data_IF_044453637055
#
_entry.id   IF_044453637055
#
_cell.length_a   1.000
_cell.length_b   1.000
_cell.length_c   1.000
_cell.angle_alpha   90.00
_cell.angle_beta   90.00
_cell.angle_gamma   90.00
#
_symmetry.space_group_name_H-M   'P 1'
#
loop_
_entity.id
_entity.type
_entity.pdbx_description
1 polymer ?
#
# COMPACT_ATOMS: atom_id res chain seq x y z
N UNK A 1 -10.70 7.73 16.80
CA UNK A 1 -11.04 8.38 15.28
C UNK A 1 -11.37 7.17 14.59
N UNK A 2 -12.81 7.37 13.93
CA UNK A 2 -13.21 6.23 13.42
C UNK A 2 -12.78 6.00 12.08
N UNK A 3 -12.34 4.86 11.93
CA UNK A 3 -11.79 4.55 10.56
C UNK A 3 -12.77 4.75 9.60
N UNK A 4 -13.27 5.84 8.42
CA UNK A 4 -14.40 6.03 7.60
C UNK A 4 -14.04 4.34 6.62
N UNK A 5 -15.14 3.43 6.46
CA UNK A 5 -14.83 2.69 5.78
C UNK A 5 -14.39 2.96 4.49
N UNK A 6 -13.83 1.61 3.30
CA UNK A 6 -13.17 2.25 1.93
C UNK A 6 -14.35 2.95 0.97
N UNK A 7 -15.88 2.29 1.45
CA UNK A 7 -17.16 2.87 0.65
C UNK A 7 -17.67 3.82 0.84
N UNK A 8 -17.11 4.78 2.05
CA UNK A 8 -17.38 5.84 2.58
C UNK A 8 -16.47 6.88 2.32
N UNK A 9 -14.95 6.22 1.88
CA UNK A 9 -14.01 7.16 1.57
C UNK A 9 -14.24 7.37 0.42
N UNK A 10 -14.22 6.72 -0.56
CA UNK A 10 -14.84 7.02 -2.14
C UNK A 10 -15.85 7.43 -2.26
N UNK A 11 -16.92 7.57 -1.41
CA UNK A 11 -17.94 8.47 -1.62
C UNK A 11 -17.19 9.83 -1.43
N UNK A 12 -16.71 10.10 0.13
CA UNK A 12 -15.91 11.87 0.21
C UNK A 12 -15.02 11.74 -0.73
N UNK A 13 -14.24 11.21 -0.98
CA UNK A 13 -12.83 11.51 -1.76
C UNK A 13 -12.97 10.97 -3.45
N UNK A 14 -13.67 10.50 -3.43
CA UNK A 14 -13.73 9.84 -5.36
C UNK A 14 -13.93 11.10 -5.96
N UNK A 15 -12.99 10.65 -7.02
CA UNK A 15 -12.41 11.67 -8.41
C UNK A 15 -11.42 13.21 -7.68
N UNK A 16 -11.00 13.19 -6.64
CA UNK A 16 -9.68 13.86 -6.18
C UNK A 16 -8.86 13.39 -6.23
N UNK A 17 -7.84 14.24 -7.04
CA UNK A 17 -6.26 13.94 -7.45
C UNK A 17 -5.22 13.19 -6.61
N UNK A 18 -5.88 12.91 -4.87
CA UNK A 18 -5.57 12.22 -4.01
C UNK A 18 -6.11 11.34 -4.02
N UNK A 19 -7.23 10.96 -3.82
CA UNK A 19 -7.38 9.60 -3.90
C UNK A 19 -7.39 8.55 -5.37
N UNK A 20 -7.50 9.16 -6.59
CA UNK A 20 -7.14 8.67 -7.40
C UNK A 20 -5.34 8.26 -7.56
N UNK A 21 -4.50 8.98 -6.97
CA UNK A 21 -3.24 8.73 -6.71
C UNK A 21 -3.06 7.52 -5.30
N UNK A 22 -3.91 7.55 -4.83
CA UNK A 22 -4.35 6.52 -3.67
C UNK A 22 -4.36 5.09 -4.43
N UNK A 23 -5.39 5.16 -5.21
CA UNK A 23 -5.72 4.07 -5.61
C UNK A 23 -5.21 3.89 -6.44
N UNK A 24 -4.27 4.26 -7.30
CA UNK A 24 -3.46 3.84 -8.41
C UNK A 24 -2.15 2.99 -7.34
N UNK A 25 -1.78 3.12 -6.56
CA UNK A 25 -1.06 2.49 -5.62
C UNK A 25 -1.53 1.01 -5.58
N UNK A 26 -2.90 0.77 -5.05
CA UNK A 26 -3.18 -0.04 -4.87
C UNK A 26 -3.65 -1.86 -6.23
N UNK A 27 -3.80 -0.72 -7.33
CA UNK A 27 -3.65 -1.37 -8.45
C UNK A 27 -3.04 -3.19 -8.67
N UNK A 28 -3.78 -3.66 -9.31
CA UNK A 28 -3.15 -5.10 -9.08
C UNK A 28 -2.09 -5.23 -10.07
N UNK A 29 -0.67 -6.15 -9.96
CA UNK A 29 0.49 -5.94 -9.97
C UNK A 29 0.80 -7.90 -10.84
N UNK A 30 1.26 -7.85 -11.96
CA UNK A 30 1.62 -9.62 -12.72
C UNK A 30 3.27 -9.33 -11.69
N UNK A 31 2.91 -10.42 -11.28
CA UNK A 31 4.11 -11.24 -10.57
C UNK A 31 5.59 -10.94 -11.69
N UNK A 32 5.15 -11.45 -12.90
CA UNK A 32 6.22 -11.70 -13.51
C UNK A 32 6.85 -10.01 -14.08
N UNK A 33 6.25 -8.96 -14.16
CA UNK A 33 6.74 -7.35 -13.97
C UNK A 33 8.01 -7.24 -12.69
N UNK A 34 8.01 -8.23 -11.52
CA UNK A 34 8.50 -8.12 -10.35
C UNK A 34 9.93 -8.67 -10.04
N UNK A 35 10.68 -8.50 -10.41
CA UNK A 35 11.92 -9.70 -10.88
C UNK A 35 12.50 -9.63 -9.34
N UNK A 36 12.72 -8.49 -8.31
CA UNK A 36 13.18 -7.82 -7.08
C UNK A 36 12.64 -8.53 -5.90
N UNK A 37 11.11 -8.03 -5.94
CA UNK A 37 10.48 -9.18 -4.32
C UNK A 37 10.89 -10.82 -5.09
N UNK A 38 10.45 -10.92 -6.19
CA UNK A 38 10.19 -12.46 -6.68
C UNK A 38 11.61 -13.06 -6.22
N UNK A 39 13.17 -12.33 -6.65
CA UNK A 39 14.53 -12.79 -6.10
C UNK A 39 14.74 -12.88 -4.26
N UNK A 40 13.82 -11.48 -3.60
CA UNK A 40 14.56 -11.61 -2.31
C UNK A 40 13.95 -12.30 -1.37
N UNK A 41 12.47 -12.62 -1.39
CA UNK A 41 11.06 -13.29 -0.70
C UNK A 41 10.08 -13.96 -1.57
N UNK A 42 10.14 -14.52 -2.82
CA UNK A 42 9.53 -15.24 -3.87
C UNK A 42 9.37 -16.94 -3.27
N UNK A 43 10.93 -17.46 -2.52
CA UNK A 43 10.76 -18.76 -2.14
C UNK A 43 9.77 -19.18 -0.76
N UNK A 44 9.40 -17.83 0.20
CA UNK A 44 8.03 -17.39 1.04
C UNK A 44 7.20 -17.03 0.69
N UNK A 45 6.54 -16.80 -0.94
CA UNK A 45 5.24 -16.75 -1.26
C UNK A 45 4.42 -17.34 -0.90
N UNK A 46 4.64 -18.47 -0.31
CA UNK A 46 3.23 -19.47 0.18
C UNK A 46 2.65 -19.57 1.47
N UNK A 47 3.97 -19.21 2.18
CA UNK A 47 3.59 -18.70 3.54
C UNK A 47 3.34 -17.41 3.91
N UNK A 48 4.17 -16.11 2.96
CA UNK A 48 3.92 -14.05 3.37
C UNK A 48 3.36 -14.22 2.15
N UNK A 49 2.47 -14.70 1.97
CA UNK A 49 1.30 -14.08 0.34
C UNK A 49 1.29 -12.47 0.20
N UNK A 50 0.74 -11.50 1.99
CA UNK A 50 0.46 -10.47 1.84
C UNK A 50 1.51 -9.65 1.83
N UNK A 51 2.77 -10.11 2.71
CA UNK A 51 3.72 -9.36 2.40
C UNK A 51 4.58 -9.67 0.74
N UNK A 52 4.41 -10.78 0.07
CA UNK A 52 4.47 -11.04 -1.41
C UNK A 52 3.97 -10.19 -2.16
N UNK A 53 2.43 -9.92 -1.96
CA UNK A 53 1.68 -9.09 -3.11
C UNK A 53 2.42 -7.26 -2.55
N UNK A 54 1.86 -7.26 -1.33
CA UNK A 54 2.65 -5.27 -0.77
C UNK A 54 3.89 -5.23 -2.02
N UNK A 55 4.87 -5.97 -1.83
CA UNK A 55 6.33 -6.07 -2.30
C UNK A 55 6.09 -5.67 -3.63
N UNK A 56 5.22 -6.64 -4.18
CA UNK A 56 5.14 -6.23 -5.78
C UNK A 56 4.63 -4.86 -6.38
N UNK A 57 3.74 -4.43 -5.26
CA UNK A 57 3.22 -2.97 -5.11
C UNK A 57 4.44 -2.29 -5.07
N UNK A 58 5.00 -2.65 -4.11
CA UNK A 58 6.21 -1.46 -3.99
C UNK A 58 7.15 -1.37 -5.52
N UNK A 59 7.63 -2.30 -5.44
CA UNK A 59 8.86 -2.38 -6.88
C UNK A 59 8.06 -1.64 -7.67
N UNK A 60 7.09 -1.74 -8.55
CA UNK A 60 6.14 -1.50 -9.41
C UNK A 60 6.25 -0.07 -9.73
N UNK A 61 5.39 0.76 -8.29
CA UNK A 61 4.99 2.24 -7.86
C UNK A 61 6.77 2.46 -7.76
N UNK A 62 7.69 2.17 -7.28
CA UNK A 62 8.93 2.73 -7.08
C UNK A 62 9.34 2.91 -9.01
N UNK A 63 9.51 2.00 -9.69
CA UNK A 63 9.60 1.55 -11.14
C UNK A 63 8.81 2.83 -11.69
N UNK A 64 7.88 3.00 -11.42
CA UNK A 64 6.94 4.32 -12.40
C UNK A 64 7.51 5.91 -11.36
N UNK A 65 7.63 5.79 -10.19
CA UNK A 65 8.28 6.88 -10.11
C UNK A 65 9.56 7.49 -10.07
N UNK A 66 10.54 6.70 -10.19
CA UNK A 66 11.52 6.58 -10.52
C UNK A 66 12.00 7.20 -12.77
N UNK A 67 10.79 6.70 -13.09
CA UNK A 67 11.06 6.65 -14.72
C UNK A 67 10.19 8.36 -14.82
N UNK A 68 9.30 8.67 -14.11
CA UNK A 68 8.78 10.18 -13.84
C UNK A 68 10.47 12.01 -14.54
N UNK A 69 9.17 12.07 -15.24
CA UNK A 69 10.23 12.86 -15.87
C UNK A 69 10.48 14.48 -15.38
N UNK A 70 9.11 14.48 -15.07
CA UNK A 70 8.74 16.18 -14.22
C UNK A 70 8.95 16.02 -12.67
N UNK A 71 10.52 16.40 -12.36
CA UNK A 71 10.92 16.84 -10.89
C UNK A 71 9.54 16.84 -9.72
N UNK A 72 8.49 17.97 -10.07
CA UNK A 72 7.60 18.33 -8.94
C UNK A 72 6.64 17.70 -8.55
N UNK A 73 6.13 16.73 -9.56
CA UNK A 73 5.14 15.26 -9.95
C UNK A 73 5.84 14.29 -9.28
N UNK A 74 7.07 14.27 -9.67
CA UNK A 74 7.92 13.43 -8.90
C UNK A 74 8.22 13.02 -7.23
N UNK A 75 8.66 14.64 -6.63
CA UNK A 75 8.43 14.66 -5.49
C UNK A 75 7.22 14.47 -4.62
N UNK A 76 6.24 14.87 -5.56
CA UNK A 76 4.35 14.98 -4.65
C UNK A 76 4.28 13.17 -4.81
N UNK A 77 4.43 12.31 -5.92
CA UNK A 77 4.46 10.99 -6.06
C UNK A 77 5.10 10.21 -5.03
N UNK A 78 6.78 10.35 -4.80
CA UNK A 78 7.37 10.13 -3.97
C UNK A 78 6.91 10.14 -2.39
N UNK A 79 6.48 11.75 -1.54
CA UNK A 79 5.80 11.57 -0.31
C UNK A 79 4.61 10.87 -0.30
N UNK A 80 3.65 11.09 -1.01
CA UNK A 80 2.04 9.90 -1.08
C UNK A 80 2.28 8.77 -1.24
N UNK A 81 3.60 8.03 -1.69
CA UNK A 81 4.21 6.38 -1.64
C UNK A 81 4.82 5.69 -0.71
N UNK A 82 5.45 7.08 0.27
CA UNK A 82 6.09 7.01 1.33
C UNK A 82 4.58 6.47 2.41
N UNK A 83 4.00 7.49 2.72
CA UNK A 83 2.58 7.25 3.14
C UNK A 83 2.03 6.21 2.97
N UNK A 84 1.82 5.41 1.91
CA UNK A 84 0.93 4.86 1.82
C UNK A 84 2.03 3.23 2.00
N UNK A 85 3.12 3.22 2.03
CA UNK A 85 3.68 2.12 2.20
C UNK A 85 3.78 1.74 3.81
N UNK A 86 3.83 3.36 4.47
CA UNK A 86 3.38 3.17 5.99
C UNK A 86 2.61 2.58 6.33
N UNK A 87 1.33 2.92 5.35
CA UNK A 87 -0.07 2.30 5.95
C UNK A 87 -0.11 0.83 5.55
N UNK A 88 0.32 0.15 4.51
CA UNK A 88 0.32 -1.40 4.05
C UNK A 88 1.13 -1.39 5.71
N UNK A 89 2.70 -1.47 5.64
CA UNK A 89 3.48 -1.99 6.66
C UNK A 89 2.59 -1.99 7.98
N UNK A 90 1.56 -1.13 8.38
CA UNK A 90 1.07 -1.04 9.66
C UNK A 90 -0.19 -2.24 9.52
N UNK A 91 -1.12 -2.27 8.07
CA UNK A 91 -2.17 -3.36 8.27
C UNK A 91 -1.51 -4.71 7.90
N UNK A 92 -0.20 -5.00 7.14
CA UNK A 92 0.40 -6.14 7.58
C UNK A 92 0.56 -6.71 9.14
N UNK A 93 0.88 -5.41 10.02
CA UNK A 93 1.19 -5.81 11.63
C UNK A 93 -0.03 -6.14 11.88
N UNK A 94 -0.83 -5.21 11.91
CA UNK A 94 -2.40 -6.05 12.43
C UNK A 94 -3.22 -6.96 12.00
N UNK A 95 -2.99 -7.31 10.87
CA UNK A 95 -3.33 -8.51 10.45
C UNK A 95 -3.13 -9.95 10.98
N UNK A 96 -2.07 -9.87 11.09
CA UNK A 96 -1.38 -10.97 12.55
C UNK A 96 -0.91 -10.83 13.89
N UNK A 97 -1.58 -9.69 14.17
CA UNK A 97 -1.12 -9.39 15.76
C UNK A 97 -2.72 -9.49 16.16
N UNK A 98 -3.35 -10.26 16.72
CA UNK A 98 -4.60 -10.76 17.51
C UNK A 98 -4.34 -9.36 19.16
N UNK A 99 -3.65 -9.69 19.23
CA UNK A 99 -3.72 -8.64 20.49
C UNK A 99 -3.38 -7.02 20.32
N UNK A 100 -3.13 -6.62 19.33
CA UNK A 100 -2.94 -5.36 19.15
C UNK A 100 -4.52 -5.15 18.26
N UNK A 101 -4.66 -5.89 17.34
CA UNK A 101 -6.48 -5.54 16.95
C UNK A 101 -7.28 -5.31 17.74
N UNK A 102 -7.21 -6.60 19.14
CA UNK A 102 -8.29 -6.41 20.14
C UNK A 102 -7.90 -5.07 20.99
N UNK A 103 -6.64 -4.52 21.05
CA UNK A 103 -6.29 -3.28 22.10
C UNK A 103 -6.78 -2.03 20.96
N UNK A 104 -6.84 -2.04 20.41
CA UNK A 104 -7.84 -0.79 19.51
C UNK A 104 -9.18 -0.93 19.84
N UNK A 105 -9.77 -1.98 19.29
CA UNK A 105 -11.06 -1.74 19.42
C UNK A 105 -11.28 -1.57 20.78
N UNK A 106 -10.91 -1.90 21.88
CA UNK A 106 -10.96 -1.51 23.35
C UNK A 106 -11.09 -0.07 23.55
N UNK A 107 -9.84 0.49 22.36
CA UNK A 107 -10.04 2.25 22.74
C UNK A 107 -11.69 3.11 21.51
N UNK A 108 -11.89 2.15 20.85
CA UNK A 108 -13.42 2.57 20.87
C UNK A 108 -14.61 2.54 21.07
N UNK A 109 -14.42 1.15 21.90
CA UNK A 109 -15.42 1.15 22.90
C UNK A 109 -15.55 1.92 24.01
#
# INVERSE_FOLDING_TARGET
MSQLEESELKEILGGSQLYDKYENFNKEVDEKDCNECKSKIGQHKVKYNDIFVTCNKIEKNLKEIVAMQNIDDRRSRCTQFQYWVYDEIRNIRYAKDSVAKSAINKLYE
#
